data_IF_073032380381
#
_entry.id   IF_073032380381
#
_cell.length_a   1.000
_cell.length_b   1.000
_cell.length_c   1.000
_cell.angle_alpha   90.00
_cell.angle_beta   90.00
_cell.angle_gamma   90.00
#
_symmetry.space_group_name_H-M   'P 1'
#
loop_
_entity.id
_entity.type
_entity.pdbx_description
1 polymer ?
#
# COMPACT_ATOMS: atom_id res chain seq x y z
N UNK A 1 -34.75 -44.39 44.78
CA UNK A 1 -33.80 -43.92 43.90
C UNK A 1 -33.35 -42.67 43.96
N UNK A 2 -32.83 -42.18 44.62
CA UNK A 2 -32.55 -40.54 45.11
C UNK A 2 -32.05 -39.44 44.48
N UNK A 3 -32.64 -38.13 44.11
CA UNK A 3 -31.79 -37.06 43.38
C UNK A 3 -31.60 -35.87 44.46
N UNK A 4 -30.73 -35.92 44.79
CA UNK A 4 -29.90 -35.02 45.64
C UNK A 4 -29.44 -33.30 44.88
N UNK A 5 -30.79 -32.55 45.45
CA UNK A 5 -30.69 -30.89 45.05
C UNK A 5 -29.78 -30.40 46.34
N UNK A 6 -28.60 -30.36 45.27
CA UNK A 6 -27.44 -29.58 46.41
C UNK A 6 -27.57 -27.85 45.49
N UNK A 7 -28.25 -27.29 46.39
CA UNK A 7 -27.88 -25.61 45.70
C UNK A 7 -27.42 -25.08 46.97
N UNK A 8 -25.62 -24.67 46.46
CA UNK A 8 -24.47 -24.45 47.15
C UNK A 8 -24.90 -22.75 46.71
N UNK A 9 -25.20 -22.13 47.95
CA UNK A 9 -25.73 -20.61 47.93
C UNK A 9 -23.87 -19.73 48.29
N UNK A 10 -23.23 -19.66 46.67
CA UNK A 10 -22.13 -19.03 47.09
C UNK A 10 -22.12 -17.80 47.35
N UNK A 11 -21.73 -16.79 48.80
CA UNK A 11 -22.09 -15.80 48.92
C UNK A 11 -20.84 -14.62 48.39
N UNK A 12 -20.65 -14.43 47.01
CA UNK A 12 -19.45 -13.57 46.53
C UNK A 12 -19.20 -12.61 47.26
N UNK A 13 -18.12 -12.49 48.46
CA UNK A 13 -17.78 -11.53 49.35
C UNK A 13 -17.05 -10.67 47.90
N UNK A 14 -17.67 -8.83 47.91
CA UNK A 14 -17.40 -8.32 46.96
C UNK A 14 -16.53 -7.16 48.02
N UNK A 15 -15.11 -7.54 47.78
CA UNK A 15 -13.47 -6.79 48.08
C UNK A 15 -13.98 -5.61 47.64
N UNK A 16 -13.99 -4.61 47.85
CA UNK A 16 -14.14 -3.24 47.29
C UNK A 16 -12.38 -2.43 47.79
N UNK A 17 -11.40 -3.32 46.49
CA UNK A 17 -10.51 -2.44 46.55
C UNK A 17 -10.65 -0.65 45.93
N UNK A 18 -10.61 -0.25 46.83
CA UNK A 18 -10.28 1.24 46.73
C UNK A 18 -9.10 1.80 45.95
N UNK A 19 -8.98 2.07 44.91
CA UNK A 19 -7.64 2.40 43.80
C UNK A 19 -7.71 3.64 44.14
N UNK A 20 -7.44 4.58 44.66
CA UNK A 20 -7.13 5.71 44.43
C UNK A 20 -6.66 6.38 43.17
N UNK A 21 -7.42 6.76 41.78
CA UNK A 21 -7.05 7.16 40.75
C UNK A 21 -6.61 8.44 40.71
N UNK A 22 -5.31 9.05 41.06
CA UNK A 22 -4.63 10.08 40.37
C UNK A 22 -5.65 11.01 39.36
N UNK A 23 -6.36 12.21 39.81
CA UNK A 23 -7.05 13.00 38.74
C UNK A 23 -5.97 13.35 37.88
N UNK A 24 -5.54 13.17 36.93
CA UNK A 24 -5.10 13.86 35.51
C UNK A 24 -5.65 15.20 35.12
N UNK A 25 -5.57 16.07 35.82
CA UNK A 25 -6.32 17.27 34.71
C UNK A 25 -6.17 17.51 33.78
N UNK A 26 -7.31 17.69 33.17
CA UNK A 26 -7.30 17.75 32.05
C UNK A 26 -7.20 18.98 31.51
N UNK A 27 -6.26 19.86 31.07
CA UNK A 27 -5.60 20.89 30.29
C UNK A 27 -6.10 20.17 29.34
N UNK A 28 -6.96 21.04 28.74
CA UNK A 28 -7.75 21.55 27.38
C UNK A 28 -6.87 22.08 26.86
N UNK A 29 -5.81 22.09 26.64
CA UNK A 29 -5.29 22.59 25.11
C UNK A 29 -5.63 22.10 24.08
N UNK A 30 -6.42 22.75 23.36
CA UNK A 30 -7.41 22.70 22.09
C UNK A 30 -5.77 22.38 21.44
N UNK A 31 -5.48 21.48 20.56
CA UNK A 31 -4.48 21.12 20.26
C UNK A 31 -5.09 21.33 18.37
N UNK A 32 -4.89 22.63 18.12
CA UNK A 32 -4.86 23.11 16.56
C UNK A 32 -4.13 21.50 16.25
N UNK A 33 -4.82 20.79 15.48
CA UNK A 33 -4.48 20.14 15.04
C UNK A 33 -3.80 20.44 13.39
N UNK A 34 -2.43 20.59 13.74
CA UNK A 34 -1.43 21.40 12.37
C UNK A 34 -1.27 20.03 11.42
N UNK A 35 -2.12 20.56 10.55
CA UNK A 35 -1.39 20.29 9.45
C UNK A 35 -0.34 19.35 9.20
N UNK A 36 -0.25 17.78 9.02
CA UNK A 36 1.01 17.73 8.51
C UNK A 36 1.78 18.57 7.62
N UNK A 37 2.75 18.95 8.17
CA UNK A 37 3.76 19.62 7.13
C UNK A 37 4.03 19.02 6.22
N UNK A 38 3.86 19.25 5.06
CA UNK A 38 3.78 19.16 3.52
C UNK A 38 5.03 18.92 3.32
N UNK A 39 6.46 18.20 4.21
CA UNK A 39 7.60 17.72 4.05
C UNK A 39 7.85 16.34 4.28
N UNK A 40 6.56 15.33 3.65
CA UNK A 40 7.22 13.99 3.39
C UNK A 40 7.88 14.31 1.81
N UNK A 41 9.11 13.95 2.22
CA UNK A 41 10.32 13.61 1.12
C UNK A 41 9.08 12.80 -0.19
N UNK A 42 8.95 13.79 -1.02
CA UNK A 42 8.51 13.37 -2.61
C UNK A 42 8.71 11.77 -2.79
N UNK A 43 8.39 10.24 -2.60
CA UNK A 43 9.02 9.70 -2.76
C UNK A 43 9.16 9.44 -4.64
N UNK A 44 10.16 9.47 -5.08
CA UNK A 44 10.20 10.03 -6.32
C UNK A 44 10.07 8.62 -7.27
N UNK A 45 9.29 7.43 -6.45
CA UNK A 45 9.10 6.26 -7.61
C UNK A 45 7.62 5.57 -7.86
N UNK A 46 7.04 7.35 -7.25
CA UNK A 46 5.88 6.94 -7.00
C UNK A 46 5.02 8.03 -8.14
N UNK A 47 4.11 7.78 -8.83
CA UNK A 47 3.10 8.03 -10.38
C UNK A 47 2.13 9.49 -9.57
N UNK A 48 2.38 10.41 -10.60
CA UNK A 48 1.39 11.60 -10.39
C UNK A 48 -0.10 11.06 -9.99
N UNK A 49 -0.49 9.97 -9.56
CA UNK A 49 -1.85 9.63 -9.43
C UNK A 49 -2.42 10.16 -8.12
N UNK A 50 -1.70 10.25 -7.29
CA UNK A 50 -1.74 10.80 -6.16
C UNK A 50 -2.30 12.58 -5.64
N UNK A 51 -2.05 13.21 -7.02
CA UNK A 51 -2.45 14.43 -7.77
C UNK A 51 -4.14 14.81 -7.71
N UNK A 52 -4.81 13.52 -7.50
CA UNK A 52 -6.54 13.64 -7.35
C UNK A 52 -6.62 12.47 -6.04
N UNK A 53 -5.81 11.24 -6.06
CA UNK A 53 -6.44 10.10 -5.52
C UNK A 53 -5.48 9.94 -3.87
N UNK A 54 -4.98 11.00 -3.78
CA UNK A 54 -4.29 11.13 -2.15
C UNK A 54 -4.92 10.96 -1.09
N UNK A 55 -6.21 10.94 -1.42
CA UNK A 55 -7.23 11.12 -0.32
C UNK A 55 -7.73 9.23 -0.07
N UNK A 56 -8.10 8.63 -0.94
CA UNK A 56 -8.24 7.37 -0.96
C UNK A 56 -7.78 6.39 -0.13
N UNK A 57 -8.57 5.35 0.32
CA UNK A 57 -7.84 4.26 0.84
C UNK A 57 -6.71 3.58 0.54
N UNK A 58 -7.46 3.10 -1.14
CA UNK A 58 -6.30 2.35 -1.49
C UNK A 58 -5.43 3.16 -2.05
N UNK A 59 -4.90 4.17 -1.95
CA UNK A 59 -3.46 5.09 -1.95
C UNK A 59 -2.88 4.89 -0.69
N UNK A 60 -3.35 5.04 0.57
CA UNK A 60 -2.69 5.17 1.48
C UNK A 60 -2.14 3.29 1.80
N UNK A 61 -2.94 2.42 1.46
CA UNK A 61 -2.82 0.92 1.62
C UNK A 61 -1.60 0.85 0.76
N UNK A 62 -1.45 1.30 -0.56
CA UNK A 62 -0.52 1.23 -1.77
C UNK A 62 0.85 1.75 -1.07
N UNK A 63 0.79 3.19 -0.21
CA UNK A 63 2.10 3.55 0.34
C UNK A 63 2.91 2.83 1.38
N UNK A 64 2.28 1.72 1.97
CA UNK A 64 2.99 0.95 2.61
C UNK A 64 3.24 -0.91 2.06
N UNK A 65 2.63 -0.87 1.06
CA UNK A 65 2.69 -2.48 0.24
C UNK A 65 3.96 -2.36 -0.20
N UNK A 66 4.40 -3.71 -0.41
CA UNK A 66 5.31 -3.91 -1.29
C UNK A 66 5.97 -3.71 -2.91
N UNK A 67 4.29 -3.52 -3.44
CA UNK A 67 4.37 -2.82 -4.53
C UNK A 67 4.95 -1.00 -4.98
N UNK A 68 4.57 -0.54 -3.69
CA UNK A 68 5.54 0.81 -3.66
C UNK A 68 6.75 0.95 -3.14
N UNK A 69 7.47 -0.15 -2.94
CA UNK A 69 9.04 -0.47 -2.66
C UNK A 69 9.66 -1.67 -3.64
N UNK A 70 8.93 -2.31 -5.02
CA UNK A 70 9.02 -3.05 -5.58
C UNK A 70 10.68 -2.98 -6.20
N UNK A 71 10.69 -1.42 -6.73
CA UNK A 71 11.84 -0.92 -6.87
C UNK A 71 13.01 -0.85 -6.78
N UNK A 72 12.63 -0.32 -5.12
CA UNK A 72 13.58 -0.25 -3.77
C UNK A 72 14.63 -1.31 -3.85
N UNK A 73 13.52 -2.76 -3.65
CA UNK A 73 13.80 -3.57 -3.16
C UNK A 73 15.01 -4.41 -4.66
N UNK A 74 14.80 -4.28 -5.69
CA UNK A 74 15.16 -4.26 -7.04
C UNK A 74 16.43 -3.74 -7.28
N UNK A 75 16.49 -2.64 -6.90
CA UNK A 75 17.22 -1.94 -7.39
C UNK A 75 18.82 -1.97 -6.01
N UNK A 76 18.61 -2.70 -5.21
CA UNK A 76 19.07 -3.38 -4.14
C UNK A 76 19.99 -4.71 -4.56
N UNK A 77 19.44 -5.43 -5.09
CA UNK A 77 20.08 -6.72 -5.60
C UNK A 77 21.02 -6.60 -6.35
N UNK A 78 22.22 -7.27 -6.14
CA UNK A 78 23.15 -7.39 -7.02
C UNK A 78 22.85 -8.28 -8.28
N UNK A 79 21.93 -8.71 -8.05
CA UNK A 79 21.26 -9.90 -9.55
C UNK A 79 20.62 -9.03 -10.29
N UNK A 80 20.45 -7.44 -9.76
CA UNK A 80 19.41 -6.44 -10.70
C UNK A 80 19.87 -6.65 -12.49
N UNK A 81 18.63 -6.78 -12.90
CA UNK A 81 19.18 -6.42 -14.59
C UNK A 81 17.66 -5.67 -15.08
N UNK A 82 18.06 -5.34 -16.23
CA UNK A 82 16.87 -4.40 -16.71
C UNK A 82 15.86 -5.46 -16.96
N UNK A 83 15.71 -6.19 -16.95
CA UNK A 83 14.89 -7.68 -17.81
C UNK A 83 13.79 -7.74 -16.27
N UNK A 84 14.17 -7.57 -15.26
CA UNK A 84 13.42 -7.50 -13.85
C UNK A 84 12.41 -6.49 -13.72
N UNK A 85 12.86 -5.28 -14.63
CA UNK A 85 11.61 -4.00 -14.35
C UNK A 85 10.41 -4.15 -14.82
N UNK A 86 10.25 -5.37 -15.89
CA UNK A 86 9.02 -6.28 -16.59
C UNK A 86 7.86 -6.03 -15.14
N UNK A 87 8.67 -6.51 -14.36
CA UNK A 87 7.43 -6.98 -13.06
C UNK A 87 7.78 -6.08 -12.16
N UNK A 88 9.07 -4.67 -11.86
CA UNK A 88 9.39 -4.47 -10.58
C UNK A 88 9.02 -2.81 -10.94
N UNK A 89 8.66 -2.51 -12.57
CA UNK A 89 8.28 -0.77 -12.39
C UNK A 89 7.11 -0.43 -13.44
N UNK A 90 6.29 0.15 -12.85
CA UNK A 90 5.36 0.85 -13.96
C UNK A 90 5.54 1.31 -15.18
N UNK A 91 6.67 1.89 -15.06
CA UNK A 91 7.15 2.28 -16.49
C UNK A 91 8.16 1.90 -17.59
N UNK A 92 8.57 0.56 -17.22
CA UNK A 92 9.51 -0.53 -17.77
C UNK A 92 9.27 -0.19 -19.30
N UNK A 93 8.11 -0.20 -19.65
CA UNK A 93 7.50 0.05 -21.15
C UNK A 93 6.86 1.42 -21.30
N UNK A 94 8.23 2.52 -21.44
CA UNK A 94 7.79 4.34 -21.86
C UNK A 94 6.75 4.44 -22.84
N UNK A 95 5.43 4.69 -22.80
CA UNK A 95 4.82 4.98 -23.78
C UNK A 95 5.17 6.26 -24.22
N UNK A 96 6.55 6.63 -24.53
CA UNK A 96 6.73 8.37 -25.02
C UNK A 96 6.12 8.12 -26.87
N UNK A 97 5.30 8.95 -27.08
CA UNK A 97 5.52 9.48 -28.55
C UNK A 97 6.56 9.89 -28.98
N UNK A 98 7.50 9.25 -29.44
CA UNK A 98 8.35 9.72 -30.40
C UNK A 98 7.25 10.08 -31.95
N UNK A 99 7.06 11.22 -31.81
CA UNK A 99 6.19 11.19 -33.21
C UNK A 99 6.99 10.43 -34.40
N UNK A 100 6.77 9.59 -35.33
CA UNK A 100 7.59 8.52 -36.37
C UNK A 100 8.42 7.19 -35.56
N UNK A 101 8.73 7.33 -34.23
CA UNK A 101 9.36 6.27 -33.67
C UNK A 101 8.25 4.85 -33.66
N UNK A 102 8.95 3.80 -34.09
CA UNK A 102 8.42 2.21 -33.69
C UNK A 102 8.69 1.62 -32.80
N UNK A 103 9.41 1.84 -32.38
CA UNK A 103 10.42 1.81 -31.36
C UNK A 103 10.40 2.67 -29.71
N UNK A 104 9.77 1.63 -28.56
CA UNK A 104 9.52 2.42 -27.17
C UNK A 104 11.05 2.16 -26.56
N UNK A 105 11.49 2.93 -25.80
CA UNK A 105 12.94 2.88 -25.00
C UNK A 105 12.31 2.33 -23.95
N UNK A 106 13.44 0.80 -23.70
CA UNK A 106 12.85 0.26 -22.31
C UNK A 106 13.56 1.14 -21.49
N UNK A 107 13.15 1.37 -20.47
CA UNK A 107 13.70 1.76 -19.18
C UNK A 107 15.17 0.78 -19.01
N UNK A 108 15.98 1.59 -18.32
CA UNK A 108 16.98 0.50 -17.07
C UNK A 108 16.89 0.57 -16.06
N UNK A 109 17.65 0.17 -15.17
CA UNK A 109 18.16 -0.05 -13.65
C UNK A 109 18.09 1.68 -13.24
N UNK A 110 19.23 2.57 -14.23
CA UNK A 110 19.09 3.67 -13.97
C UNK A 110 18.13 5.05 -14.05
N UNK A 111 17.39 4.42 -15.32
CA UNK A 111 16.21 5.72 -15.90
C UNK A 111 15.14 4.66 -15.60
N UNK A 112 14.55 3.85 -14.52
CA UNK A 112 13.16 3.34 -13.76
C UNK A 112 13.22 4.44 -12.51
N UNK A 113 12.32 4.74 -13.07
CA UNK A 113 11.51 6.04 -11.93
C UNK A 113 10.50 5.50 -11.56
N UNK A 114 9.44 4.53 -11.60
CA UNK A 114 7.99 4.59 -10.84
C UNK A 114 8.10 3.07 -10.52
N UNK A 115 7.96 2.43 -8.91
CA UNK A 115 8.07 0.61 -8.82
C UNK A 115 6.62 0.82 -8.94
N UNK A 116 6.11 -0.42 -8.99
CA UNK A 116 4.94 -1.17 -9.12
C UNK A 116 3.63 0.22 -8.63
N UNK A 117 3.01 0.52 -9.65
CA UNK A 117 2.37 1.94 -8.94
C UNK A 117 1.07 1.80 -10.00
N UNK A 118 0.14 2.81 -9.40
CA UNK A 118 -1.46 2.17 -9.69
C UNK A 118 -1.72 2.24 -11.45
N UNK A 119 -1.20 2.95 -12.25
CA UNK A 119 -1.12 2.25 -13.37
C UNK A 119 -0.39 0.97 -14.17
N UNK A 120 0.32 0.26 -13.08
CA UNK A 120 0.99 -1.26 -13.24
C UNK A 120 -0.36 -1.86 -13.36
N UNK A 121 -1.63 -1.70 -12.58
CA UNK A 121 -3.00 -1.97 -12.49
C UNK A 121 -4.21 -1.34 -13.22
N UNK A 122 -4.37 -0.05 -13.37
CA UNK A 122 -5.08 0.65 -13.37
C UNK A 122 -4.65 1.56 -14.71
N UNK A 123 -6.04 2.32 -15.59
CA UNK A 123 -5.53 2.98 -16.72
C UNK A 123 -6.80 3.91 -16.91
N UNK A 124 -7.08 4.98 -16.84
CA UNK A 124 -8.44 5.52 -17.82
C UNK A 124 -8.56 5.03 -18.78
N UNK A 125 -9.99 5.43 -19.54
CA UNK A 125 -10.35 4.30 -20.22
C UNK A 125 -9.77 2.74 -20.98
N UNK A 126 -9.88 2.32 -19.82
CA UNK A 126 -9.59 1.01 -19.90
C UNK A 126 -11.16 0.14 -19.68
N UNK A 127 -11.36 -0.91 -20.04
CA UNK A 127 -12.30 -1.54 -20.99
C UNK A 127 -12.97 -2.38 -19.78
N UNK A 128 -11.80 -3.03 -18.94
CA UNK A 128 -12.29 -3.94 -18.04
C UNK A 128 -12.94 -3.07 -16.16
N UNK A 129 -13.96 -3.45 -15.20
CA UNK A 129 -14.54 -2.94 -14.44
C UNK A 129 -13.18 -2.07 -13.40
N UNK A 130 -13.92 -1.36 -12.56
CA UNK A 130 -12.82 -0.70 -11.89
C UNK A 130 -11.40 -0.04 -12.93
N UNK A 131 -11.56 0.41 -13.89
CA UNK A 131 -10.71 0.49 -15.03
C UNK A 131 -9.36 -0.77 -14.82
N UNK A 132 -9.41 -1.43 -14.62
CA UNK A 132 -8.17 -2.07 -14.73
C UNK A 132 -7.82 -2.66 -16.39
N UNK A 133 -6.68 -2.37 -16.51
CA UNK A 133 -5.86 -3.06 -17.47
C UNK A 133 -5.83 -4.11 -18.44
N UNK A 134 -6.05 -5.04 -17.89
CA UNK A 134 -6.30 -6.93 -17.80
C UNK A 134 -7.45 -7.34 -16.89
N UNK A 135 -7.94 -8.24 -17.35
CA UNK A 135 -9.26 -8.80 -16.84
C UNK A 135 -8.49 -9.52 -15.17
N UNK A 136 -9.67 -9.43 -13.89
CA UNK A 136 -8.49 -9.76 -12.89
C UNK A 136 -7.74 -10.67 -12.75
N UNK A 137 -8.65 -12.08 -13.39
CA UNK A 137 -7.67 -13.37 -13.79
C UNK A 137 -6.49 -13.71 -13.84
N UNK A 138 -6.34 -12.18 -14.99
CA UNK A 138 -4.62 -12.29 -15.31
C UNK A 138 -4.12 -10.67 -14.68
N UNK A 139 -4.40 -10.07 -13.94
CA UNK A 139 -4.28 -9.01 -13.55
C UNK A 139 -2.39 -9.56 -12.45
N UNK A 140 -2.64 -10.26 -11.70
CA UNK A 140 -1.59 -10.18 -10.57
C UNK A 140 -0.67 -11.13 -11.66
N UNK A 141 -1.37 -12.48 -11.84
CA UNK A 141 -0.18 -13.24 -12.30
C UNK A 141 0.95 -12.46 -13.67
N UNK A 142 0.29 -11.82 -13.87
CA UNK A 142 0.99 -11.13 -15.33
C UNK A 142 2.76 -11.06 -14.63
N UNK A 143 2.85 -10.43 -13.52
CA UNK A 143 3.78 -10.54 -12.69
C UNK A 143 4.45 -11.45 -11.42
N UNK A 144 3.21 -12.17 -10.73
CA UNK A 144 3.56 -13.03 -10.07
C UNK A 144 3.11 -14.34 -10.78
N UNK A 145 4.65 -14.87 -11.51
CA UNK A 145 4.73 -15.97 -12.00
C UNK A 145 6.47 -16.57 -11.85
N UNK A 146 6.78 -17.45 -12.09
CA UNK A 146 8.04 -17.89 -11.48
C UNK A 146 9.32 -17.45 -12.55
N UNK A 147 9.05 -16.84 -13.91
CA UNK A 147 9.68 -16.21 -14.50
C UNK A 147 9.54 -14.58 -14.83
N UNK A 148 11.29 -14.17 -14.49
CA UNK A 148 10.95 -12.78 -14.39
C UNK A 148 10.83 -11.79 -16.05
N UNK A 149 10.28 -12.71 -17.10
CA UNK A 149 10.30 -12.30 -18.88
C UNK A 149 11.13 -13.68 -19.38
#
# INVERSE_FOLDING_TARGET
>A
MSRITSTTITIMLMILITTTIPTVSADTSESKSEKPDSTAEENPLREKCYKCHDKEVEYKEWETSGHANALVTLKKSPDAESSCLTCHSSGYVVRAPVWGSRRFPRATLETAQNSVACSSCHRHGAKYEHKLIRAPKKLCISCHRMDCG
#
